data_IF_280606753819
#
_entry.id   IF_280606753819
#
_cell.length_a   1.000
_cell.length_b   1.000
_cell.length_c   1.000
_cell.angle_alpha   90.00
_cell.angle_beta   90.00
_cell.angle_gamma   90.00
#
_symmetry.space_group_name_H-M   'P 1'
#
loop_
_entity.id
_entity.type
_entity.pdbx_description
1 polymer ?
#
# COMPACT_ATOMS: atom_id res chain seq x y z
N UNK A 1 7.86 41.24 -25.02
CA UNK A 1 7.70 40.38 -23.61
C UNK A 1 8.71 40.34 -23.35
N UNK A 2 9.51 40.90 -22.03
CA UNK A 2 10.59 39.75 -21.18
C UNK A 2 9.83 39.38 -20.19
N UNK A 3 9.91 38.18 -19.47
CA UNK A 3 9.20 37.55 -18.55
C UNK A 3 10.56 37.86 -17.58
N UNK A 4 10.41 37.89 -16.51
CA UNK A 4 11.65 37.92 -14.84
C UNK A 4 11.23 36.27 -14.39
N UNK A 5 10.67 35.22 -14.94
CA UNK A 5 10.25 34.11 -14.90
C UNK A 5 11.54 33.47 -14.84
N UNK A 6 12.01 32.74 -13.70
CA UNK A 6 13.03 31.63 -14.13
C UNK A 6 12.23 30.57 -14.84
N UNK A 7 13.52 29.92 -15.88
CA UNK A 7 12.98 29.14 -16.96
C UNK A 7 13.79 27.75 -16.74
N UNK A 8 13.26 26.81 -16.25
CA UNK A 8 14.55 25.44 -16.29
C UNK A 8 13.30 24.21 -17.12
N UNK A 9 14.25 23.59 -17.78
CA UNK A 9 13.49 22.43 -18.70
C UNK A 9 13.50 21.02 -17.89
N UNK A 10 12.16 20.72 -18.13
CA UNK A 10 11.90 19.59 -17.38
C UNK A 10 13.15 18.30 -18.02
N UNK A 11 13.94 18.13 -16.73
CA UNK A 11 15.16 16.89 -17.66
C UNK A 11 14.85 15.22 -17.60
N UNK A 12 13.35 15.44 -18.38
CA UNK A 12 12.69 14.13 -18.32
C UNK A 12 12.48 13.67 -19.86
N UNK A 13 12.59 12.57 -20.28
CA UNK A 13 12.39 11.83 -21.24
C UNK A 13 11.41 10.94 -21.22
N UNK A 14 10.57 11.17 -22.12
CA UNK A 14 8.97 10.53 -22.54
C UNK A 14 9.03 8.66 -22.53
N UNK A 15 10.17 8.62 -23.78
CA UNK A 15 10.70 7.00 -23.87
C UNK A 15 11.01 5.79 -22.78
N UNK A 16 11.98 6.99 -21.67
CA UNK A 16 12.63 6.37 -20.80
C UNK A 16 12.24 6.47 -19.28
N UNK A 17 11.41 7.15 -18.80
CA UNK A 17 11.14 7.32 -17.66
C UNK A 17 9.77 7.81 -17.64
N UNK A 18 8.95 6.91 -16.68
CA UNK A 18 7.49 6.95 -16.23
C UNK A 18 7.24 8.27 -15.07
N UNK A 19 5.69 8.34 -14.98
CA UNK A 19 5.67 9.02 -14.40
C UNK A 19 5.81 9.84 -13.14
N UNK A 20 6.39 8.27 -12.49
CA UNK A 20 6.67 8.46 -10.96
C UNK A 20 8.13 9.34 -11.03
N UNK A 21 8.98 8.33 -12.01
CA UNK A 21 10.57 9.08 -12.48
C UNK A 21 10.49 10.43 -12.60
N UNK A 22 9.62 10.31 -13.65
CA UNK A 22 10.01 12.16 -14.26
C UNK A 22 9.21 12.95 -12.96
N UNK A 23 8.41 12.51 -11.87
CA UNK A 23 7.78 13.65 -10.86
C UNK A 23 9.20 13.50 -9.87
N UNK A 24 9.56 12.84 -9.38
CA UNK A 24 10.96 12.55 -8.45
C UNK A 24 12.26 13.79 -8.94
N UNK A 25 12.44 12.84 -10.08
CA UNK A 25 13.39 13.74 -10.93
C UNK A 25 13.11 15.58 -11.18
N UNK A 26 12.04 15.83 -11.56
CA UNK A 26 11.88 17.02 -11.73
C UNK A 26 11.31 18.09 -10.25
N UNK A 27 10.98 17.48 -9.14
CA UNK A 27 11.08 17.79 -7.78
C UNK A 27 12.70 17.81 -7.72
N UNK A 28 13.55 17.41 -7.58
CA UNK A 28 14.87 17.18 -7.46
C UNK A 28 15.59 18.53 -8.03
N UNK A 29 15.03 18.38 -9.59
CA UNK A 29 16.04 19.66 -10.18
C UNK A 29 15.57 20.82 -10.21
N UNK A 30 14.23 21.27 -9.63
CA UNK A 30 13.77 22.38 -9.25
C UNK A 30 14.42 22.51 -7.98
N UNK A 31 14.26 22.10 -7.38
CA UNK A 31 15.31 22.12 -5.94
C UNK A 31 16.49 22.55 -5.83
N UNK A 32 17.58 22.09 -6.69
CA UNK A 32 18.72 22.03 -6.69
C UNK A 32 18.86 23.32 -7.35
N UNK A 33 18.37 23.67 -8.45
CA UNK A 33 17.82 24.64 -9.52
C UNK A 33 18.26 25.99 -8.54
N UNK A 34 16.87 26.35 -7.54
CA UNK A 34 16.76 27.06 -6.42
C UNK A 34 17.73 27.25 -5.79
N UNK A 35 18.58 25.89 -4.68
CA UNK A 35 19.48 26.29 -3.63
C UNK A 35 20.33 26.73 -4.69
N UNK A 36 20.95 25.93 -5.74
CA UNK A 36 22.07 26.72 -6.10
C UNK A 36 21.83 28.21 -6.20
N UNK A 37 20.80 28.66 -6.88
CA UNK A 37 20.48 30.36 -7.03
C UNK A 37 20.86 30.84 -5.59
N UNK A 38 19.96 30.50 -4.64
CA UNK A 38 20.22 30.96 -3.32
C UNK A 38 21.69 30.95 -2.76
N UNK A 39 22.42 29.67 -3.00
CA UNK A 39 23.72 29.84 -2.73
C UNK A 39 24.49 31.18 -3.39
N UNK A 40 24.45 31.31 -4.38
CA UNK A 40 24.87 32.19 -5.36
C UNK A 40 24.62 33.56 -5.08
N UNK A 41 23.27 33.83 -4.78
CA UNK A 41 22.89 35.35 -3.94
C UNK A 41 23.40 35.38 -2.51
N UNK A 42 24.21 34.27 -1.51
CA UNK A 42 24.08 34.25 0.05
C UNK A 42 23.22 34.46 0.50
N UNK A 43 22.13 33.56 0.30
CA UNK A 43 20.52 33.89 1.03
C UNK A 43 20.39 32.60 1.37
N UNK A 44 21.04 31.83 1.83
CA UNK A 44 21.27 30.72 2.61
C UNK A 44 22.14 30.91 3.52
N UNK A 45 20.66 30.88 4.63
CA UNK A 45 21.41 31.34 6.19
C UNK A 45 21.57 29.80 6.85
N UNK A 46 23.04 29.47 7.34
CA UNK A 46 23.29 28.54 8.25
C UNK A 46 23.01 28.00 9.22
N UNK A 47 21.71 28.39 9.71
CA UNK A 47 21.30 28.32 11.17
C UNK A 47 20.14 27.81 10.79
N UNK A 48 20.36 26.80 11.85
CA UNK A 48 18.76 25.41 11.91
C UNK A 48 17.52 25.92 12.79
N UNK A 49 16.62 26.15 12.66
CA UNK A 49 15.63 26.46 13.44
C UNK A 49 15.50 25.81 14.87
N UNK A 50 15.08 26.60 15.79
CA UNK A 50 15.61 27.11 17.62
C UNK A 50 14.79 25.55 18.06
N UNK A 51 13.86 25.27 17.04
CA UNK A 51 13.15 24.01 17.74
C UNK A 51 13.36 22.63 16.82
N UNK A 52 12.99 21.60 16.93
CA UNK A 52 13.35 20.62 15.93
C UNK A 52 12.05 20.68 15.12
N UNK A 53 13.42 20.48 13.68
CA UNK A 53 11.83 20.64 12.14
C UNK A 53 12.21 20.09 10.89
N UNK A 54 10.91 19.25 10.81
CA UNK A 54 11.46 18.44 9.52
C UNK A 54 10.99 19.33 8.29
N UNK A 55 11.38 18.80 7.04
CA UNK A 55 10.69 18.88 5.62
C UNK A 55 9.80 17.90 5.09
N UNK A 56 8.96 17.82 4.95
CA UNK A 56 8.20 16.62 4.25
C UNK A 56 8.17 17.12 2.96
N UNK A 57 9.22 16.11 2.34
CA UNK A 57 9.50 15.62 1.24
C UNK A 57 8.54 14.88 0.10
N UNK A 58 7.86 15.18 -1.01
CA UNK A 58 7.27 13.85 -1.57
C UNK A 58 5.64 13.95 -1.54
N UNK A 59 5.01 14.92 -0.91
CA UNK A 59 3.77 15.20 -1.38
C UNK A 59 3.47 15.64 -2.58
N UNK A 60 2.27 14.96 -2.92
CA UNK A 60 2.68 15.91 -4.59
C UNK A 60 0.34 15.64 -5.26
N UNK A 61 0.18 16.28 -6.06
CA UNK A 61 -1.00 16.58 -6.68
C UNK A 61 -1.42 14.98 -7.35
N UNK A 62 -2.65 14.89 -7.24
CA UNK A 62 -3.15 12.94 -7.52
C UNK A 62 -2.36 11.86 -7.28
N UNK A 63 -1.49 12.29 -6.08
CA UNK A 63 -1.49 11.16 -5.03
C UNK A 63 -2.06 10.83 -4.86
N UNK A 64 -1.73 8.92 -4.19
CA UNK A 64 -3.05 8.61 -3.67
C UNK A 64 -3.22 8.85 -2.39
N UNK A 65 -4.39 9.40 -1.71
CA UNK A 65 -4.45 10.21 -0.46
C UNK A 65 -3.75 11.33 0.57
N UNK A 66 -2.79 11.48 -0.14
CA UNK A 66 -1.58 12.22 0.21
C UNK A 66 -2.13 13.83 0.83
N UNK A 67 -2.94 14.13 0.27
CA UNK A 67 -3.20 15.40 1.21
C UNK A 67 -4.18 14.89 2.68
N UNK A 68 -4.56 14.12 2.80
CA UNK A 68 -4.85 13.57 3.94
C UNK A 68 -3.57 12.63 4.91
N UNK A 69 -2.78 12.47 3.91
CA UNK A 69 -1.28 11.71 4.40
C UNK A 69 -0.59 13.19 5.08
N UNK A 70 -0.34 14.20 4.64
CA UNK A 70 -0.01 15.53 4.80
C UNK A 70 -0.51 15.79 5.86
N UNK A 71 -1.33 15.99 6.17
CA UNK A 71 -2.09 16.17 7.81
C UNK A 71 -2.13 15.19 8.77
N UNK A 72 -2.05 14.02 8.65
CA UNK A 72 -1.63 13.03 9.71
C UNK A 72 -0.22 12.97 9.92
N UNK A 73 0.57 13.17 9.03
CA UNK A 73 2.22 13.62 9.39
C UNK A 73 2.42 14.91 9.69
N UNK A 74 1.78 16.27 9.49
CA UNK A 74 1.88 17.22 10.41
C UNK A 74 1.20 16.93 11.63
N UNK A 75 -0.22 16.28 12.00
CA UNK A 75 -0.77 15.87 13.28
C UNK A 75 0.21 14.59 14.21
N UNK A 76 1.23 14.36 13.38
CA UNK A 76 2.16 13.53 14.56
C UNK A 76 3.16 13.94 14.67
N UNK A 77 3.50 14.49 13.86
CA UNK A 77 4.95 15.46 14.23
C UNK A 77 5.09 16.76 15.10
N UNK A 78 3.63 17.31 15.20
CA UNK A 78 3.21 18.24 16.35
C UNK A 78 3.43 17.65 17.51
N UNK A 79 2.30 16.37 17.63
CA UNK A 79 2.39 15.56 18.85
C UNK A 79 3.93 15.25 19.29
N UNK A 80 4.97 14.89 19.03
CA UNK A 80 6.11 14.50 19.24
C UNK A 80 7.41 15.84 19.04
N UNK A 81 6.14 17.29 18.77
CA UNK A 81 6.99 17.98 18.81
C UNK A 81 7.88 18.88 18.27
N UNK A 82 7.82 18.25 17.05
CA UNK A 82 8.67 18.57 15.54
C UNK A 82 8.08 19.42 14.68
N UNK A 83 8.24 20.73 14.66
CA UNK A 83 7.59 21.73 13.65
C UNK A 83 7.80 21.27 12.70
N UNK A 84 6.83 21.41 11.28
CA UNK A 84 6.99 21.46 10.05
C UNK A 84 7.49 22.42 9.60
N UNK A 85 8.57 22.31 8.69
CA UNK A 85 9.61 24.27 7.98
C UNK A 85 8.96 23.73 6.80
N UNK A 86 8.66 22.88 5.99
CA UNK A 86 8.64 23.08 4.56
C UNK A 86 7.27 21.90 4.21
N UNK A 87 6.66 21.90 3.25
CA UNK A 87 6.01 20.71 2.38
C UNK A 87 6.32 21.04 0.79
N UNK A 88 7.24 20.05 0.41
CA UNK A 88 6.93 20.12 -1.22
C UNK A 88 6.56 18.59 -1.79
N UNK A 89 6.15 19.00 -3.34
CA UNK A 89 5.82 20.24 -3.63
C UNK A 89 4.61 20.47 -3.48
N UNK A 90 3.42 20.19 -2.39
CA UNK A 90 2.46 20.34 -2.48
C UNK A 90 2.15 21.38 -1.71
N UNK A 91 1.64 22.39 -1.64
CA UNK A 91 1.27 23.72 -1.39
C UNK A 91 2.68 24.49 -1.10
N UNK A 92 3.78 24.32 -1.70
CA UNK A 92 4.99 25.08 -1.62
C UNK A 92 5.27 25.57 -2.66
N UNK A 93 6.11 27.03 -2.39
CA UNK A 93 6.71 28.23 -3.01
C UNK A 93 7.72 27.79 -3.29
N UNK A 94 8.56 27.99 -4.78
CA UNK A 94 9.35 28.33 -5.29
C UNK A 94 10.62 29.35 -4.19
N UNK A 95 9.95 30.42 -3.90
CA UNK A 95 10.52 30.96 -2.94
C UNK A 95 11.01 31.11 -1.63
N UNK A 96 10.51 29.79 -1.26
CA UNK A 96 10.45 29.41 0.16
C UNK A 96 11.67 28.04 0.27
N UNK A 97 11.76 27.49 -1.24
CA UNK A 97 12.61 26.16 -1.44
C UNK A 97 14.17 26.71 -0.71
N UNK A 98 14.61 28.17 -0.95
CA UNK A 98 15.65 28.68 0.47
C UNK A 98 16.10 28.38 1.40
N UNK A 99 14.72 27.87 2.52
CA UNK A 99 14.22 27.47 4.04
C UNK A 99 14.81 25.87 3.69
N UNK A 100 14.43 25.47 2.86
CA UNK A 100 14.42 23.66 3.25
C UNK A 100 16.01 23.45 3.93
N UNK A 101 17.41 24.12 4.07
CA UNK A 101 18.27 23.84 4.54
C UNK A 101 18.02 24.13 6.45
N UNK A 102 17.12 25.17 6.65
CA UNK A 102 16.69 25.31 8.06
C UNK A 102 16.16 24.20 8.97
N UNK A 103 15.54 23.13 8.00
CA UNK A 103 14.87 22.25 8.87
C UNK A 103 16.52 21.29 9.46
N UNK A 104 15.90 20.37 10.31
CA UNK A 104 16.85 19.73 11.07
C UNK A 104 17.38 18.20 10.33
N UNK A 105 15.88 17.92 9.54
CA UNK A 105 16.09 16.53 9.06
C UNK A 105 15.09 16.77 8.05
N UNK A 106 14.99 15.70 6.79
CA UNK A 106 13.90 15.49 5.93
C UNK A 106 12.51 14.21 6.35
N UNK A 107 11.77 14.12 5.55
CA UNK A 107 10.81 13.05 5.62
C UNK A 107 10.23 12.81 4.66
N UNK A 108 10.88 11.20 3.82
CA UNK A 108 10.07 11.12 2.32
C UNK A 108 9.41 9.74 2.64
N UNK A 109 7.77 10.16 2.70
CA UNK A 109 7.11 9.60 2.72
C UNK A 109 6.52 8.08 1.64
N UNK A 110 6.99 8.24 0.80
CA UNK A 110 6.76 7.33 -0.58
C UNK A 110 8.01 7.61 -1.29
N UNK A 111 8.10 6.11 -1.62
CA UNK A 111 9.24 5.68 -2.18
C UNK A 111 10.25 6.21 -3.43
N UNK A 112 8.85 6.43 -4.11
CA UNK A 112 8.37 6.91 -5.97
C UNK A 112 8.49 8.45 -5.90
N UNK A 113 8.43 9.49 -4.57
CA UNK A 113 8.48 10.75 -4.94
C UNK A 113 9.36 11.33 -3.92
N UNK A 114 10.77 11.86 -3.99
CA UNK A 114 11.42 12.64 -2.79
C UNK A 114 12.31 12.17 -2.72
N UNK A 115 12.84 10.94 -3.21
CA UNK A 115 14.05 10.52 -2.46
C UNK A 115 15.49 11.28 -3.12
N UNK A 116 15.24 11.54 -4.25
CA UNK A 116 16.08 12.15 -5.11
C UNK A 116 16.38 13.20 -4.66
N UNK A 117 15.41 13.94 -3.93
CA UNK A 117 15.66 15.05 -3.73
C UNK A 117 16.17 15.14 -2.20
N UNK A 118 16.11 14.38 -1.27
CA UNK A 118 16.33 14.12 0.07
C UNK A 118 17.94 14.09 0.06
N UNK A 119 18.06 12.69 -0.98
CA UNK A 119 19.71 12.20 -1.34
C UNK A 119 20.33 13.51 -1.81
N UNK A 120 20.04 14.16 -2.48
CA UNK A 120 20.83 15.69 -2.76
C UNK A 120 20.89 16.49 -1.34
N UNK A 121 19.89 16.40 -0.68
CA UNK A 121 20.17 17.73 0.74
C UNK A 121 20.83 17.03 1.61
N UNK A 122 21.06 15.79 1.96
CA UNK A 122 22.06 15.06 2.75
C UNK A 122 23.17 15.10 2.04
N UNK A 123 23.58 14.70 0.53
CA UNK A 123 25.02 15.20 0.24
C UNK A 123 25.43 16.37 0.54
N UNK A 124 24.21 17.87 -0.10
CA UNK A 124 24.63 19.13 -0.25
C UNK A 124 24.83 19.43 1.60
N UNK A 125 24.01 19.46 1.97
CA UNK A 125 23.54 20.40 3.49
C UNK A 125 23.68 19.43 4.34
N UNK A 126 24.20 18.06 4.62
CA UNK A 126 24.30 17.02 5.74
C UNK A 126 22.92 16.94 6.90
N UNK A 127 22.05 16.98 5.86
CA UNK A 127 20.71 16.75 6.31
C UNK A 127 20.40 15.28 6.32
N UNK A 128 20.28 14.71 7.65
CA UNK A 128 19.61 13.15 7.56
C UNK A 128 18.40 13.34 6.86
N UNK A 129 17.73 12.26 6.22
CA UNK A 129 16.28 12.09 5.99
C UNK A 129 15.55 10.35 6.32
N UNK A 130 14.77 10.48 6.71
CA UNK A 130 13.92 9.43 6.93
C UNK A 130 13.06 9.03 6.08
N UNK A 131 13.16 7.63 5.43
CA UNK A 131 12.06 6.78 4.19
C UNK A 131 11.55 5.65 4.85
N UNK A 132 11.42 5.46 6.17
CA UNK A 132 10.59 4.73 6.41
C UNK A 132 9.26 5.09 6.32
N UNK A 133 8.24 4.68 5.05
CA UNK A 133 6.98 5.25 5.49
C UNK A 133 6.28 4.45 6.04
N UNK A 134 5.42 5.77 7.26
CA UNK A 134 4.73 5.18 8.51
C UNK A 134 3.22 4.87 7.53
N UNK A 135 3.30 3.88 7.14
CA UNK A 135 2.31 2.72 6.61
C UNK A 135 1.77 1.45 7.33
N UNK A 136 0.84 1.78 8.07
CA UNK A 136 0.63 0.15 9.55
C UNK A 136 1.32 0.74 11.04
N UNK A 137 0.84 -0.17 11.50
CA UNK A 137 1.11 0.28 12.97
C UNK A 137 2.58 -0.28 13.33
N UNK A 138 3.09 -0.98 12.77
CA UNK A 138 4.34 -1.62 12.93
C UNK A 138 5.58 -0.61 12.43
N UNK A 139 5.50 -0.07 11.16
CA UNK A 139 6.06 0.91 10.62
C UNK A 139 6.05 1.93 11.19
N UNK A 140 5.20 3.01 10.73
CA UNK A 140 4.79 3.44 11.96
C UNK A 140 6.02 4.12 12.94
N UNK A 141 5.69 2.78 14.24
CA UNK A 141 6.79 2.73 15.19
C UNK A 141 7.89 3.11 14.57
N UNK A 142 8.63 2.37 13.87
CA UNK A 142 10.20 2.17 13.11
C UNK A 142 10.30 3.61 12.73
N UNK A 143 9.26 3.93 12.10
CA UNK A 143 9.31 5.82 11.41
C UNK A 143 10.10 7.02 12.79
N UNK A 144 8.56 6.55 13.82
CA UNK A 144 8.64 7.61 14.86
C UNK A 144 10.22 7.26 15.68
N UNK A 145 11.00 5.93 15.90
CA UNK A 145 12.12 5.52 16.44
C UNK A 145 13.54 6.15 15.36
N UNK A 146 12.77 5.97 14.00
CA UNK A 146 14.17 6.67 13.20
C UNK A 146 14.20 8.35 13.61
N UNK A 147 13.04 8.63 13.97
CA UNK A 147 13.07 10.52 13.92
C UNK A 147 14.11 10.21 15.45
N UNK A 148 13.41 9.86 16.84
CA UNK A 148 14.13 9.23 17.51
C UNK A 148 16.01 9.51 17.20
N UNK A 149 16.47 8.81 16.81
CA UNK A 149 17.34 8.11 16.49
C UNK A 149 18.35 9.59 15.76
N UNK A 150 17.56 10.88 15.32
CA UNK A 150 18.37 11.54 14.61
C UNK A 150 18.14 12.78 15.51
N UNK A 151 16.89 12.90 16.36
CA UNK A 151 17.15 13.58 17.18
C UNK A 151 17.95 13.76 18.31
N UNK A 152 18.06 12.52 18.53
CA UNK A 152 19.15 12.47 19.60
C UNK A 152 20.85 12.69 19.37
N UNK A 153 20.72 12.40 18.39
CA UNK A 153 22.55 12.62 17.55
C UNK A 153 22.30 14.14 17.51
N UNK A 154 20.99 15.05 16.88
CA UNK A 154 21.63 16.55 16.93
C UNK A 154 21.87 17.19 18.48
N UNK A 155 21.06 16.62 19.42
CA UNK A 155 20.74 17.24 20.78
C UNK A 155 21.87 17.88 21.21
N UNK A 156 22.86 18.11 21.00
CA UNK A 156 24.52 18.36 21.78
C UNK A 156 24.12 19.74 21.63
N UNK A 157 23.69 20.36 21.21
CA UNK A 157 23.46 21.82 21.22
C UNK A 157 21.98 22.66 21.90
N UNK A 158 21.11 22.11 21.79
CA UNK A 158 19.33 22.18 21.70
C UNK A 158 18.86 21.67 22.69
N UNK A 159 17.91 22.73 23.79
CA UNK A 159 17.01 22.57 24.92
C UNK A 159 15.56 21.66 24.58
N UNK A 160 16.45 20.23 23.56
CA UNK A 160 14.67 19.26 23.54
C UNK A 160 15.02 18.42 24.59
N UNK A 161 14.07 18.64 25.80
CA UNK A 161 14.28 17.91 26.68
C UNK A 161 13.18 16.06 26.37
N UNK A 162 13.18 16.02 25.19
CA UNK A 162 12.50 14.44 24.96
C UNK A 162 13.53 13.44 24.39
N UNK A 163 13.34 12.69 25.93
CA UNK A 163 14.12 11.26 25.68
C UNK A 163 13.53 10.17 24.84
N UNK A 164 15.12 9.09 24.54
CA UNK A 164 14.21 8.09 24.21
C UNK A 164 12.84 7.21 24.69
N UNK A 165 12.62 7.79 25.59
CA UNK A 165 11.53 7.11 27.02
C UNK A 165 10.18 8.11 26.52
N UNK A 166 10.17 9.07 26.12
CA UNK A 166 9.18 10.07 25.35
C UNK A 166 8.33 9.23 24.16
N UNK A 167 9.64 8.49 22.90
CA UNK A 167 9.25 8.38 21.90
C UNK A 167 8.30 6.92 21.91
N UNK A 168 8.95 6.21 23.39
CA UNK A 168 8.17 4.71 22.80
C UNK A 168 7.16 4.76 23.99
N UNK A 169 7.05 5.45 24.84
CA UNK A 169 5.71 5.57 25.95
C UNK A 169 4.58 6.43 24.42
N UNK A 170 5.24 7.10 23.80
CA UNK A 170 4.24 7.53 22.86
C UNK A 170 3.76 6.80 21.66
N UNK A 171 4.59 5.84 21.18
CA UNK A 171 4.15 4.86 20.48
C UNK A 171 3.44 4.01 21.11
N UNK A 172 3.40 3.21 22.42
CA UNK A 172 2.72 2.58 23.05
C UNK A 172 1.12 2.95 23.42
N UNK A 173 1.41 4.68 24.16
CA UNK A 173 -0.14 5.04 23.72
C UNK A 173 -0.76 5.58 22.42
N UNK A 174 0.28 5.30 21.92
CA UNK A 174 -1.02 5.71 20.38
C UNK A 174 -1.70 4.33 20.27
N UNK A 175 -0.53 3.40 19.92
CA UNK A 175 -0.41 2.10 19.43
C UNK A 175 -1.78 1.44 20.60
N UNK A 176 -1.97 1.87 21.60
CA UNK A 176 -2.84 0.99 22.40
C UNK A 176 -4.57 1.64 22.68
N UNK A 177 -4.24 3.12 22.20
CA UNK A 177 -5.30 3.93 22.47
C UNK A 177 -6.00 4.35 21.42
N UNK A 178 -5.42 4.60 20.30
CA UNK A 178 -5.94 5.64 19.36
C UNK A 178 -5.77 4.76 17.63
N UNK A 179 -5.44 3.94 17.75
CA UNK A 179 -4.93 2.48 17.03
C UNK A 179 -5.95 1.70 17.61
N UNK A 180 -7.04 1.37 16.60
CA UNK A 180 -7.86 0.64 16.93
C UNK A 180 -7.40 -0.59 16.20
N UNK A 181 -6.50 -0.94 15.08
CA UNK A 181 -5.80 -1.92 14.49
C UNK A 181 -5.23 -2.77 15.50
N UNK A 182 -4.75 -2.16 16.27
CA UNK A 182 -3.62 -3.39 17.47
C UNK A 182 -4.84 -3.58 18.41
N UNK A 183 -6.12 -3.34 18.17
CA UNK A 183 -6.94 -4.34 19.37
C UNK A 183 -7.82 -5.17 18.01
N UNK A 184 -8.16 -4.70 17.11
CA UNK A 184 -9.10 -5.58 16.06
C UNK A 184 -7.82 -6.68 15.80
N UNK A 185 -6.70 -6.65 15.62
CA UNK A 185 -6.08 -7.82 15.17
C UNK A 185 -6.21 -9.03 16.23
N UNK A 186 -6.02 -8.43 17.41
CA UNK A 186 -6.69 -9.62 18.10
C UNK A 186 -7.76 -9.78 18.97
N UNK A 187 -8.83 -9.15 17.83
CA UNK A 187 -10.32 -9.50 17.92
C UNK A 187 -10.92 -10.67 17.44
N UNK A 188 -12.16 -11.35 17.64
CA UNK A 188 -13.15 -12.36 17.26
C UNK A 188 -12.67 -12.41 15.61
N UNK A 189 -13.23 -11.09 15.04
CA UNK A 189 -13.37 -10.88 13.74
C UNK A 189 -11.97 -10.93 12.67
N UNK A 190 -10.88 -10.63 13.34
CA UNK A 190 -9.71 -10.65 12.47
C UNK A 190 -8.83 -11.93 12.50
N UNK A 191 -9.39 -13.11 13.56
CA UNK A 191 -9.28 -14.17 14.05
C UNK A 191 -9.83 -15.00 12.69
N UNK A 192 -10.84 -14.62 12.09
CA UNK A 192 -11.14 -14.94 10.96
C UNK A 192 -11.12 -15.22 9.64
N UNK A 193 -10.28 -14.06 9.68
CA UNK A 193 -9.45 -13.49 8.51
C UNK A 193 -7.80 -14.32 9.02
N UNK A 194 -7.47 -14.91 9.61
CA UNK A 194 -6.11 -15.75 9.88
C UNK A 194 -6.41 -17.19 8.39
N UNK A 195 -5.27 -16.78 7.67
CA UNK A 195 -4.98 -17.85 6.70
C UNK A 195 -5.64 -18.04 5.29
N UNK A 196 -6.50 -16.77 5.64
CA UNK A 196 -7.37 -16.40 4.19
C UNK A 196 -6.07 -15.80 3.62
N UNK A 197 -6.30 -16.04 2.16
CA UNK A 197 -5.74 -15.67 1.37
C UNK A 197 -5.80 -14.42 0.64
N UNK A 198 -4.80 -13.57 -0.09
CA UNK A 198 -5.10 -12.48 -0.74
C UNK A 198 -3.69 -11.98 -1.79
N UNK A 199 -4.17 -11.61 -2.80
CA UNK A 199 -3.50 -10.96 -3.56
C UNK A 199 -2.90 -9.34 -3.77
N UNK A 200 -1.59 -8.67 -3.05
CA UNK A 200 -1.61 -7.36 -3.26
C UNK A 200 -0.96 -7.00 -4.42
N UNK A 201 -1.39 -5.88 -5.10
CA UNK A 201 -0.67 -5.39 -6.50
C UNK A 201 -0.89 -3.69 -6.54
N UNK A 202 0.48 -2.78 -6.81
CA UNK A 202 0.64 -1.43 -6.98
C UNK A 202 1.46 -0.55 -6.82
N UNK A 203 1.46 0.45 -6.87
CA UNK A 203 3.10 1.13 -6.21
C UNK A 203 3.69 0.48 -5.46
N UNK A 204 5.29 0.63 -5.37
CA UNK A 204 6.07 -0.41 -4.46
C UNK A 204 5.93 0.17 -3.06
N UNK A 205 5.32 1.64 -2.58
CA UNK A 205 5.04 2.47 -1.37
C UNK A 205 4.09 1.30 -0.77
N UNK A 206 2.52 1.35 -1.71
CA UNK A 206 2.04 0.47 -0.98
C UNK A 206 1.58 -0.58 -1.01
N UNK A 207 1.85 -1.36 -2.14
CA UNK A 207 2.19 -2.71 -2.45
C UNK A 207 2.97 -3.48 -1.20
N UNK A 208 4.25 -2.99 -0.78
CA UNK A 208 4.93 -3.43 0.14
C UNK A 208 4.27 -3.45 1.82
N UNK A 209 4.13 -2.01 1.80
CA UNK A 209 3.43 -1.77 3.04
C UNK A 209 2.30 -2.73 3.58
N UNK A 210 1.41 -2.64 2.43
CA UNK A 210 -0.06 -3.39 2.56
C UNK A 210 0.04 -5.04 2.89
N UNK A 211 1.28 -5.86 1.94
CA UNK A 211 1.51 -6.98 2.29
C UNK A 211 2.44 -7.12 3.52
N UNK A 212 3.07 -6.27 4.43
CA UNK A 212 3.58 -6.35 5.65
C UNK A 212 2.26 -6.40 6.97
N UNK A 213 1.77 -5.43 6.20
CA UNK A 213 0.04 -5.33 7.37
C UNK A 213 -0.50 -6.27 7.27
N UNK A 214 -1.07 -7.09 6.09
CA UNK A 214 -1.94 -8.45 5.72
C UNK A 214 -1.20 -9.75 6.82
N UNK A 215 0.26 -9.37 6.35
CA UNK A 215 1.18 -10.82 6.83
C UNK A 215 1.24 -10.79 8.56
N UNK A 216 2.20 -9.55 8.20
CA UNK A 216 2.62 -9.64 9.80
C UNK A 216 1.38 -8.73 11.07
N UNK A 217 0.59 -8.36 10.75
CA UNK A 217 -0.49 -7.64 11.54
C UNK A 217 -2.09 -8.42 11.62
N UNK A 218 -1.98 -8.65 10.53
CA UNK A 218 -3.53 -9.25 10.39
C UNK A 218 -3.70 -11.26 10.36
N UNK A 219 -2.52 -11.83 9.87
CA UNK A 219 -2.07 -13.29 9.70
C UNK A 219 -3.08 -14.00 8.58
N UNK A 220 -3.04 -12.76 7.44
CA UNK A 220 -3.52 -13.31 6.33
C UNK A 220 -2.68 -13.53 5.79
N UNK A 221 -2.76 -14.61 4.46
CA UNK A 221 -1.66 -15.68 3.67
C UNK A 221 -1.67 -14.73 2.76
N UNK A 222 -0.75 -13.75 2.12
CA UNK A 222 -0.33 -13.04 1.20
C UNK A 222 0.10 -14.03 -0.10
N UNK A 223 -0.17 -14.57 -1.07
CA UNK A 223 -0.34 -15.65 -2.04
C UNK A 223 0.61 -15.21 -3.14
N UNK A 224 0.46 -13.70 -3.49
CA UNK A 224 1.09 -13.37 -4.69
C UNK A 224 1.27 -11.58 -4.00
N UNK A 225 2.50 -11.16 -3.72
CA UNK A 225 2.44 -9.25 -3.79
C UNK A 225 3.62 -8.83 -5.38
N UNK A 226 2.95 -8.33 -5.73
CA UNK A 226 3.57 -7.60 -7.27
C UNK A 226 3.91 -5.91 -7.05
N UNK A 227 4.37 -5.69 -7.93
CA UNK A 227 4.21 -3.76 -8.05
C UNK A 227 4.91 -3.52 -9.76
N UNK A 228 4.01 -2.39 -10.03
CA UNK A 228 4.36 -2.04 -11.40
C UNK A 228 5.63 -1.33 -11.79
N UNK A 229 6.15 -0.34 -10.33
CA UNK A 229 7.45 0.06 -10.35
C UNK A 229 8.74 -0.89 -10.83
N UNK A 230 9.09 -1.27 -11.55
CA UNK A 230 9.99 -1.93 -12.13
C UNK A 230 11.47 -1.20 -12.04
N UNK A 231 11.75 -0.12 -12.07
CA UNK A 231 12.82 0.52 -11.73
C UNK A 231 13.44 0.26 -10.32
N UNK A 232 12.23 0.34 -9.31
CA UNK A 232 12.24 -0.29 -7.75
C UNK A 232 12.61 -1.97 -7.50
N UNK A 233 12.16 -2.74 -8.53
CA UNK A 233 12.08 -4.11 -8.21
C UNK A 233 12.93 -4.95 -7.37
N UNK A 234 14.17 -4.20 -6.98
CA UNK A 234 15.06 -4.89 -5.84
C UNK A 234 14.94 -4.64 -4.49
N UNK A 235 14.40 -3.39 -4.71
CA UNK A 235 13.87 -2.51 -3.52
C UNK A 235 12.39 -3.08 -2.90
N UNK A 236 11.82 -3.51 -3.93
CA UNK A 236 10.42 -3.87 -3.31
C UNK A 236 10.47 -5.45 -3.24
N UNK A 237 11.12 -6.37 -3.57
CA UNK A 237 11.77 -7.71 -3.09
C UNK A 237 12.16 -7.69 -2.01
N UNK A 238 13.25 -6.63 -1.91
CA UNK A 238 13.60 -6.72 -0.03
C UNK A 238 12.77 -6.66 0.80
N UNK A 239 11.56 -5.49 0.88
CA UNK A 239 10.20 -5.22 1.64
C UNK A 239 9.65 -6.43 1.73
N UNK A 240 9.00 -6.80 0.64
CA UNK A 240 8.13 -8.09 0.85
C UNK A 240 8.58 -9.74 1.35
N UNK A 241 9.67 -9.45 1.42
CA UNK A 241 10.41 -11.40 1.38
C UNK A 241 10.23 -11.66 2.78
N UNK A 242 9.99 -12.66 3.05
CA UNK A 242 9.17 -13.55 4.32
C UNK A 242 7.90 -13.01 4.63
N UNK A 243 6.96 -12.33 3.46
CA UNK A 243 5.45 -11.75 3.76
C UNK A 243 5.00 -12.38 2.84
N UNK A 244 5.17 -13.10 1.61
CA UNK A 244 4.30 -13.08 0.74
C UNK A 244 5.33 -14.57 -0.10
N UNK A 245 4.17 -15.57 -0.90
CA UNK A 245 4.72 -16.48 -1.29
C UNK A 245 5.04 -16.75 -2.79
N UNK A 246 5.27 -15.55 -3.37
CA UNK A 246 5.07 -15.04 -4.84
C UNK A 246 5.09 -13.80 -5.12
N UNK A 247 6.85 -12.92 -5.98
CA UNK A 247 6.65 -11.77 -5.95
C UNK A 247 6.25 -12.00 -7.54
N UNK A 248 5.61 -10.60 -7.84
CA UNK A 248 5.49 -10.07 -9.57
C UNK A 248 5.75 -8.71 -9.50
N UNK A 249 6.65 -8.59 -10.56
CA UNK A 249 7.30 -7.55 -11.13
C UNK A 249 6.85 -7.21 -12.89
N UNK A 250 5.05 -6.61 -12.75
CA UNK A 250 5.35 -6.37 -14.01
C UNK A 250 4.38 -4.91 -14.05
N UNK A 251 4.26 -4.50 -15.23
CA UNK A 251 3.29 -3.71 -15.53
C UNK A 251 2.10 -4.17 -16.67
N UNK A 252 1.90 -5.05 -16.86
CA UNK A 252 1.30 -5.89 -18.05
C UNK A 252 -0.29 -5.94 -17.13
N UNK A 253 -0.93 -5.62 -17.25
CA UNK A 253 -2.37 -6.01 -16.29
C UNK A 253 -3.06 -7.63 -16.80
N UNK A 254 -2.36 -8.07 -18.05
CA UNK A 254 -3.26 -9.17 -18.13
C UNK A 254 -2.61 -10.29 -17.58
N UNK A 255 -1.18 -9.96 -17.16
CA UNK A 255 -0.03 -11.06 -16.59
C UNK A 255 -1.02 -10.98 -14.86
N UNK A 256 -1.53 -10.11 -14.29
CA UNK A 256 -1.72 -9.26 -13.14
C UNK A 256 -3.06 -10.37 -12.68
N UNK A 257 -3.59 -10.23 -13.98
CA UNK A 257 -5.26 -10.72 -14.14
C UNK A 257 -5.58 -12.38 -14.17
N UNK A 258 -4.29 -13.09 -15.11
CA UNK A 258 -4.11 -14.37 -15.26
C UNK A 258 -3.49 -14.64 -13.43
N UNK A 259 -3.14 -14.11 -13.10
CA UNK A 259 -1.87 -14.93 -11.60
C UNK A 259 -3.81 -14.71 -10.70
N UNK A 260 -4.02 -13.67 -10.97
CA UNK A 260 -5.23 -13.49 -9.62
C UNK A 260 -6.58 -14.42 -10.43
N UNK A 261 -6.70 -14.48 -11.52
CA UNK A 261 -7.58 -15.93 -11.69
C UNK A 261 -7.31 -17.45 -11.17
N UNK A 262 -5.56 -17.58 -11.38
CA UNK A 262 -4.67 -18.80 -11.56
C UNK A 262 -4.95 -18.91 -9.69
N UNK A 263 -5.25 -17.83 -8.96
CA UNK A 263 -4.36 -17.88 -7.35
C UNK A 263 -5.95 -18.15 -6.79
N UNK A 264 -6.58 -17.54 -7.27
CA UNK A 264 -8.40 -17.04 -6.95
C UNK A 264 -8.38 -16.65 -5.00
N UNK A 265 -7.73 -15.49 -5.00
CA UNK A 265 -8.02 -15.26 -3.26
C UNK A 265 -9.00 -14.54 -2.79
N UNK A 266 -9.21 -14.76 -1.77
CA UNK A 266 -10.80 -14.49 -0.70
C UNK A 266 -10.72 -13.11 -1.29
N UNK A 267 -9.77 -12.08 -1.12
CA UNK A 267 -9.77 -10.48 -0.97
C UNK A 267 -8.47 -10.21 -2.56
N UNK A 268 -8.82 -9.20 -3.23
CA UNK A 268 -7.98 -8.51 -3.76
C UNK A 268 -7.64 -7.06 -3.24
N UNK A 269 -6.21 -6.46 -2.88
CA UNK A 269 -6.01 -5.36 -2.43
C UNK A 269 -4.69 -4.30 -3.65
N UNK A 270 -5.50 -3.86 -4.59
CA UNK A 270 -4.40 -3.07 -5.55
C UNK A 270 -5.09 -1.83 -6.00
N UNK A 271 -4.65 -1.94 -7.54
CA UNK A 271 -5.32 -0.36 -8.02
C UNK A 271 -6.79 -0.27 -8.81
N UNK A 272 -7.22 0.42 -9.29
CA UNK A 272 -8.65 -0.02 -10.08
C UNK A 272 -8.81 -0.57 -11.24
N UNK A 273 -7.46 -1.09 -11.63
CA UNK A 273 -7.23 -2.20 -12.90
C UNK A 273 -7.79 -3.64 -11.97
N UNK A 274 -7.30 -3.89 -10.88
CA UNK A 274 -7.66 -4.76 -10.37
C UNK A 274 -8.76 -5.34 -9.26
N UNK A 275 -9.74 -3.77 -9.32
CA UNK A 275 -11.06 -3.81 -9.15
C UNK A 275 -11.91 -4.18 -10.32
N UNK A 276 -11.52 -4.02 -11.51
CA UNK A 276 -12.46 -4.68 -12.77
C UNK A 276 -11.99 -6.12 -12.57
N UNK A 277 -10.66 -6.50 -12.74
CA UNK A 277 -10.04 -7.76 -12.52
C UNK A 277 -11.37 -8.53 -11.67
N UNK A 278 -11.49 -7.76 -10.12
CA UNK A 278 -12.06 -8.58 -9.32
C UNK A 278 -13.64 -8.69 -9.49
N UNK A 279 -13.79 -7.63 -10.31
CA UNK A 279 -15.73 -7.77 -10.37
C UNK A 279 -15.91 -8.83 -11.48
N UNK A 280 -15.14 -9.07 -12.31
CA UNK A 280 -15.21 -10.24 -13.12
C UNK A 280 -14.88 -11.49 -12.96
N UNK A 281 -14.51 -11.68 -11.51
CA UNK A 281 -14.09 -12.96 -10.77
C UNK A 281 -15.02 -13.07 -9.61
N UNK A 282 -15.92 -12.02 -9.31
CA UNK A 282 -16.34 -12.23 -8.23
C UNK A 282 -15.54 -12.54 -6.88
N UNK A 283 -14.57 -11.61 -6.98
CA UNK A 283 -13.48 -11.46 -5.94
C UNK A 283 -13.92 -10.02 -5.76
N UNK A 284 -13.84 -10.10 -4.06
CA UNK A 284 -13.80 -8.48 -3.44
C UNK A 284 -12.18 -7.67 -3.48
N UNK A 285 -13.29 -6.45 -3.86
CA UNK A 285 -11.51 -5.71 -3.82
C UNK A 285 -11.24 -4.48 -3.00
N UNK A 286 -10.16 -4.08 -2.48
CA UNK A 286 -9.74 -3.20 -1.99
C UNK A 286 -8.57 -2.11 -3.07
N UNK A 287 -9.12 -0.91 -3.05
CA UNK A 287 -8.15 -0.03 -3.70
C UNK A 287 -6.91 0.59 -2.72
N UNK A 288 -5.98 0.24 -2.84
CA UNK A 288 -4.47 0.93 -2.14
C UNK A 288 -3.31 1.75 -2.84
N UNK A 289 -4.22 1.81 -4.25
CA UNK A 289 -2.52 2.30 -4.29
C UNK A 289 -2.80 3.16 -6.27
N UNK A 290 -2.75 4.22 -6.61
CA UNK A 290 -2.61 4.33 -8.12
C UNK A 290 -2.48 3.52 -8.93
N UNK A 291 -2.97 3.14 -10.22
CA UNK A 291 -4.06 4.79 -11.17
C UNK A 291 -5.15 4.47 -10.25
N UNK A 292 -5.98 5.43 -9.86
CA UNK A 292 -7.55 5.60 -9.03
C UNK A 292 -8.90 6.51 -9.85
N UNK A 293 -10.07 5.72 -9.76
CA UNK A 293 -10.85 6.60 -10.11
C UNK A 293 -11.25 8.14 -8.49
N UNK A 294 -11.83 8.86 -9.43
CA UNK A 294 -12.83 10.14 -8.42
C UNK A 294 -12.95 9.49 -6.96
N UNK A 295 -13.79 8.43 -6.97
CA UNK A 295 -13.64 7.15 -5.87
C UNK A 295 -12.71 7.75 -4.69
N UNK A 296 -11.54 7.45 -5.04
CA UNK A 296 -10.51 7.56 -3.81
C UNK A 296 -9.74 8.78 -3.73
N UNK A 297 -10.48 9.39 -4.17
CA UNK A 297 -10.25 10.84 -3.79
C UNK A 297 -11.48 11.66 -2.53
N UNK A 298 -11.51 10.69 -1.57
CA UNK A 298 -12.61 10.88 -0.41
C UNK A 298 -12.39 12.51 0.30
N UNK A 299 -13.55 13.46 0.25
CA UNK A 299 -13.72 14.48 0.92
C UNK A 299 -14.09 14.24 2.07
N UNK A 300 -13.92 13.22 2.74
CA UNK A 300 -13.75 12.68 4.48
C UNK A 300 -12.60 12.62 4.16
N UNK A 301 -11.52 12.44 5.58
CA UNK A 301 -10.78 12.20 6.31
C UNK A 301 -10.09 10.80 6.07
N UNK A 302 -9.31 10.13 5.28
CA UNK A 302 -9.12 8.94 5.00
C UNK A 302 -7.14 9.06 4.60
N UNK A 303 -6.68 9.06 5.67
CA UNK A 303 -5.14 9.02 5.46
C UNK A 303 -4.89 7.21 5.68
N UNK A 304 -3.78 7.33 5.08
CA UNK A 304 -3.33 5.41 4.75
C UNK A 304 -1.96 6.12 5.73
N UNK A 305 -1.12 7.05 6.09
CA UNK A 305 -0.17 6.80 7.08
C UNK A 305 -0.69 7.54 8.89
N UNK A 306 0.11 6.74 9.03
CA UNK A 306 0.14 7.58 10.69
C UNK A 306 -0.78 6.32 11.51
N UNK A 307 -1.49 6.98 12.70
CA UNK A 307 -2.11 6.27 13.14
C UNK A 307 -3.78 5.76 13.05
N UNK A 308 -4.07 7.00 12.71
CA UNK A 308 -5.89 7.26 12.01
C UNK A 308 -5.35 6.46 10.61
N UNK A 309 -4.32 6.69 9.37
CA UNK A 309 -4.05 5.66 8.81
C UNK A 309 -3.82 4.32 8.86
N UNK A 310 -3.55 3.42 10.21
CA UNK A 310 -4.03 2.44 10.51
C UNK A 310 -5.37 1.95 10.59
N UNK A 311 -6.10 2.64 11.27
CA UNK A 311 -8.19 2.30 11.67
C UNK A 311 -8.37 2.36 9.71
N UNK A 312 -8.44 3.35 8.95
CA UNK A 312 -8.87 3.24 7.61
C UNK A 312 -8.04 2.08 6.82
N UNK A 313 -6.79 1.87 7.01
CA UNK A 313 -6.43 0.32 7.01
C UNK A 313 -7.70 -1.27 7.22
N UNK A 314 -7.40 -1.00 8.43
CA UNK A 314 -7.96 -2.07 9.23
C UNK A 314 -9.77 -2.63 8.81
N UNK A 315 -10.23 -1.04 8.50
CA UNK A 315 -11.99 -0.91 8.13
C UNK A 315 -11.40 -1.42 6.50
N UNK A 316 -10.65 -0.99 5.55
CA UNK A 316 -10.72 -1.46 4.31
C UNK A 316 -10.58 -2.87 4.20
N UNK A 317 -9.68 -3.62 4.89
CA UNK A 317 -9.54 -4.91 4.97
C UNK A 317 -10.53 -5.54 5.08
N UNK A 318 -10.91 -5.26 6.25
CA UNK A 318 -12.31 -5.61 6.93
C UNK A 318 -13.13 -5.81 6.16
N UNK A 319 -13.89 -5.08 5.61
CA UNK A 319 -14.83 -4.70 4.73
C UNK A 319 -14.64 -5.60 3.27
N UNK A 320 -13.58 -5.44 3.11
CA UNK A 320 -13.28 -6.38 1.77
C UNK A 320 -13.75 -7.57 1.40
N UNK A 321 -13.29 -8.29 3.12
CA UNK A 321 -13.65 -9.59 3.24
C UNK A 321 -14.89 -9.81 3.61
N UNK A 322 -15.85 -9.11 4.41
CA UNK A 322 -16.67 -9.36 5.14
C UNK A 322 -17.67 -9.31 3.93
N UNK A 323 -18.06 -8.70 2.77
CA UNK A 323 -18.44 -7.98 1.78
C UNK A 323 -18.48 -9.59 0.88
N UNK A 324 -17.21 -10.23 0.67
CA UNK A 324 -17.00 -11.71 0.03
C UNK A 324 -17.75 -12.65 0.64
N UNK A 325 -17.78 -12.47 1.65
CA UNK A 325 -18.74 -13.71 2.72
C UNK A 325 -19.97 -13.08 3.32
N UNK A 326 -20.73 -11.75 3.27
CA UNK A 326 -22.27 -11.53 3.22
C UNK A 326 -22.16 -11.74 1.66
N UNK A 327 -22.06 -11.63 0.58
CA UNK A 327 -22.61 -11.93 -1.05
C UNK A 327 -23.11 -13.78 -0.89
N UNK A 328 -22.02 -13.95 -0.27
CA UNK A 328 -21.95 -15.93 -0.36
C UNK A 328 -23.06 -16.26 0.54
N UNK A 329 -23.51 -15.97 1.61
CA UNK A 329 -24.08 -16.15 2.72
C UNK A 329 -25.64 -15.94 1.73
N UNK A 330 -25.69 -14.98 1.15
CA UNK A 330 -26.86 -14.49 0.54
C UNK A 330 -27.43 -15.78 -0.32
N UNK A 331 -26.10 -16.22 -0.96
CA UNK A 331 -26.24 -16.89 -1.99
C UNK A 331 -27.02 -18.67 -1.62
N UNK A 332 -26.31 -18.69 -0.69
CA UNK A 332 -26.72 -19.87 0.73
C UNK A 332 -27.94 -19.84 0.98
N UNK A 333 -28.61 -19.06 1.49
CA UNK A 333 -29.80 -18.73 2.34
C UNK A 333 -31.11 -18.58 1.33
N UNK A 334 -30.52 -17.99 -0.06
CA UNK A 334 -31.83 -17.71 -1.05
C UNK A 334 -32.11 -16.25 -0.79
N UNK A 335 -31.44 -15.41 -0.38
CA UNK A 335 -31.37 -14.12 -0.65
C UNK A 335 -32.38 -13.13 -1.94
N UNK A 336 -33.38 -12.19 -2.01
CA UNK A 336 -34.38 -11.47 -2.58
C UNK A 336 -33.61 -11.03 -3.96
N UNK A 337 -32.20 -11.14 -4.20
CA UNK A 337 -31.92 -10.82 -5.80
C UNK A 337 -31.16 -12.08 -6.35
N UNK A 338 -32.33 -12.58 -6.99
CA UNK A 338 -31.58 -13.54 -8.39
C UNK A 338 -30.69 -13.02 -8.91
N UNK A 339 -29.74 -12.39 -9.06
CA UNK A 339 -28.79 -12.32 -10.46
C UNK A 339 -28.66 -13.98 -10.76
N UNK A 340 -29.51 -14.57 -11.77
CA UNK A 340 -28.52 -15.81 -12.46
C UNK A 340 -27.53 -15.24 -12.83
N UNK A 341 -26.52 -15.64 -12.12
CA UNK A 341 -24.59 -15.80 -12.06
C UNK A 341 -24.36 -16.62 -13.13
N UNK A 342 -24.76 -16.34 -14.74
CA UNK A 342 -24.16 -17.23 -16.04
C UNK A 342 -23.03 -17.20 -15.98
N UNK A 343 -22.47 -18.33 -14.67
CA UNK A 343 -21.03 -18.93 -14.43
C UNK A 343 -20.24 -19.25 -16.63
N UNK A 344 -19.84 -17.99 -17.21
CA UNK A 344 -19.34 -18.33 -18.33
C UNK A 344 -18.09 -18.32 -17.56
N UNK A 345 -17.55 -18.85 -16.72
CA UNK A 345 -15.98 -19.64 -16.72
C UNK A 345 -15.47 -20.11 -17.88
N UNK A 346 -14.28 -19.49 -18.13
CA UNK A 346 -13.31 -19.75 -19.45
C UNK A 346 -12.66 -21.20 -18.21
N UNK A 347 -13.27 -22.03 -18.76
CA UNK A 347 -12.62 -23.47 -18.62
C UNK A 347 -12.09 -23.69 -20.07
N UNK A 348 -10.95 -24.12 -20.34
CA UNK A 348 -10.57 -24.87 -21.26
C UNK A 348 -11.24 -26.35 -21.42
N UNK A 349 -11.48 -26.12 -22.77
CA UNK A 349 -12.29 -27.28 -23.28
C UNK A 349 -11.81 -28.91 -22.50
N UNK A 350 -12.28 -29.42 -21.58
CA UNK A 350 -11.83 -30.35 -21.07
C UNK A 350 -12.99 -31.72 -20.89
N UNK A 351 -13.07 -32.38 -21.72
CA UNK A 351 -13.52 -33.40 -21.75
C UNK A 351 -14.75 -34.27 -20.78
N UNK A 352 -14.59 -33.57 -19.35
CA UNK A 352 -15.43 -33.76 -18.11
C UNK A 352 -16.30 -33.43 -18.07
N UNK A 353 -17.68 -34.43 -18.03
CA UNK A 353 -18.80 -34.09 -17.76
C UNK A 353 -19.57 -34.47 -15.94
N UNK A 354 -19.88 -32.82 -15.53
CA UNK A 354 -20.32 -33.43 -14.37
C UNK A 354 -21.74 -33.27 -14.11
N UNK A 355 -22.37 -34.28 -13.19
CA UNK A 355 -23.40 -34.91 -13.14
C UNK A 355 -24.17 -34.16 -12.39
N UNK A 356 -25.59 -34.07 -12.65
CA UNK A 356 -26.72 -33.04 -11.66
C UNK A 356 -26.40 -33.14 -10.51
N UNK A 357 -26.53 -33.79 -9.40
CA UNK A 357 -26.33 -34.01 -8.35
C UNK A 357 -25.11 -33.33 -7.47
N UNK A 358 -23.66 -33.50 -8.40
CA UNK A 358 -22.30 -33.16 -8.39
C UNK A 358 -22.38 -31.27 -8.77
N UNK A 359 -23.22 -30.90 -9.59
CA UNK A 359 -23.56 -29.24 -9.75
C UNK A 359 -24.29 -28.96 -8.62
N UNK A 360 -25.06 -29.55 -7.63
CA UNK A 360 -25.92 -28.65 -7.13
C UNK A 360 -25.02 -28.95 -5.99
N UNK A 361 -24.04 -29.87 -5.34
CA UNK A 361 -23.57 -29.76 -4.26
C UNK A 361 -22.05 -28.55 -4.41
N UNK A 362 -21.41 -28.55 -5.89
CA UNK A 362 -21.01 -27.32 -6.39
C UNK A 362 -21.22 -26.17 -6.15
N UNK A 363 -22.59 -25.57 -6.39
CA UNK A 363 -23.68 -24.90 -6.17
C UNK A 363 -23.54 -24.26 -4.36
N UNK A 364 -23.62 -25.47 -3.78
CA UNK A 364 -23.89 -24.90 -2.37
C UNK A 364 -22.47 -24.79 -1.76
N UNK A 365 -21.44 -24.93 -1.99
CA UNK A 365 -19.74 -24.55 -2.00
C UNK A 365 -19.87 -22.79 -2.07
N UNK A 366 -19.34 -22.04 -1.27
CA UNK A 366 -18.17 -20.80 -0.97
C UNK A 366 -17.83 -20.45 -2.21
N UNK A 367 -18.98 -19.59 -2.35
CA UNK A 367 -18.44 -18.81 -3.83
C UNK A 367 -16.85 -18.43 -4.15
N UNK A 368 -16.30 -17.74 -3.48
CA UNK A 368 -14.85 -17.39 -3.19
C UNK A 368 -13.87 -18.69 -2.92
N UNK A 369 -14.43 -19.83 -2.78
CA UNK A 369 -13.87 -21.22 -3.08
C UNK A 369 -14.03 -22.28 -4.05
N UNK A 370 -15.22 -21.77 -4.11
CA UNK A 370 -16.25 -22.57 -5.89
C UNK A 370 -15.27 -22.81 -7.10
N UNK A 371 -14.34 -21.88 -7.31
CA UNK A 371 -14.02 -22.11 -8.44
C UNK A 371 -12.41 -23.18 -8.27
N UNK A 372 -12.03 -23.11 -6.80
CA UNK A 372 -10.94 -23.46 -6.59
C UNK A 372 -11.60 -25.36 -6.24
N UNK A 373 -12.89 -25.21 -5.43
CA UNK A 373 -13.38 -26.78 -5.39
C UNK A 373 -13.33 -27.40 -6.57
N UNK A 374 -13.77 -26.93 -7.61
CA UNK A 374 -14.03 -27.32 -8.85
C UNK A 374 -12.99 -27.88 -9.83
N UNK A 375 -11.86 -26.60 -9.90
CA UNK A 375 -10.98 -27.53 -10.44
C UNK A 375 -10.17 -28.88 -9.54
N UNK A 376 -9.70 -28.67 -8.19
CA UNK A 376 -9.28 -29.50 -7.80
C UNK A 376 -10.14 -30.83 -7.81
N UNK A 377 -11.31 -30.49 -8.05
CA UNK A 377 -12.16 -32.02 -8.19
C UNK A 377 -11.93 -32.17 -10.11
N UNK A 378 -12.11 -31.52 -10.74
CA UNK A 378 -11.45 -31.84 -12.00
C UNK A 378 -10.37 -32.29 -12.41
N UNK A 379 -9.20 -31.93 -11.16
CA UNK A 379 -7.85 -32.23 -11.15
C UNK A 379 -7.82 -34.00 -11.20
N UNK A 380 -8.43 -34.01 -9.81
CA UNK A 380 -8.47 -35.27 -8.98
C UNK A 380 -9.05 -35.85 -9.86
N UNK A 381 -10.37 -35.83 -10.90
CA UNK A 381 -10.84 -37.06 -11.48
C UNK A 381 -10.06 -37.10 -12.87
N UNK A 382 -9.48 -36.10 -13.30
CA UNK A 382 -8.03 -36.65 -14.46
C UNK A 382 -7.16 -37.42 -13.99
N UNK A 383 -6.58 -37.13 -12.53
CA UNK A 383 -5.52 -37.63 -11.79
C UNK A 383 -6.25 -39.47 -11.84
N UNK A 384 -7.03 -39.63 -11.28
CA UNK A 384 -8.30 -41.07 -11.33
C UNK A 384 -8.60 -41.92 -12.72
N UNK A 385 -8.79 -41.01 -14.14
CA UNK A 385 -9.31 -40.85 -14.98
C UNK A 385 -10.88 -41.38 -14.89
N UNK A 386 -11.30 -40.65 -14.13
CA UNK A 386 -13.08 -40.35 -13.71
C UNK A 386 -13.44 -39.69 -15.21
N UNK A 387 -14.22 -40.00 -15.92
CA UNK A 387 -15.00 -39.24 -16.65
C UNK A 387 -16.12 -38.61 -16.42
N UNK A 388 -17.09 -39.00 -15.46
CA UNK A 388 -18.55 -38.01 -14.77
C UNK A 388 -17.81 -37.73 -13.27
N UNK A 389 -18.09 -36.76 -13.19
CA UNK A 389 -17.84 -36.14 -11.64
C UNK A 389 -19.20 -35.91 -11.18
N UNK A 390 -19.57 -36.93 -10.27
CA UNK A 390 -20.45 -37.39 -8.99
C UNK A 390 -20.02 -36.53 -8.32
N UNK A 391 -21.14 -36.51 -6.70
CA UNK A 391 -21.04 -35.70 -5.76
C UNK A 391 -20.02 -36.93 -4.94
N UNK A 392 -19.78 -38.23 -5.04
CA UNK A 392 -19.08 -39.05 -4.76
C UNK A 392 -17.42 -38.66 -4.92
N UNK A 393 -17.46 -38.14 -5.90
CA UNK A 393 -16.13 -37.91 -6.67
C UNK A 393 -15.60 -36.45 -5.80
N UNK A 394 -16.79 -35.73 -5.60
CA UNK A 394 -16.29 -34.20 -4.73
C UNK A 394 -16.31 -34.55 -3.70
N UNK A 395 -16.72 -34.84 -3.15
CA UNK A 395 -16.16 -35.72 -1.38
C UNK A 395 -14.92 -36.70 -1.63
N UNK A 396 -14.79 -37.03 -2.39
CA UNK A 396 -12.94 -37.72 -2.85
C UNK A 396 -12.18 -36.70 -2.35
N UNK A 397 -12.16 -36.23 -3.49
CA UNK A 397 -11.45 -35.24 -4.14
C UNK A 397 -11.22 -34.21 -3.11
N UNK A 398 -12.10 -33.82 -2.02
CA UNK A 398 -11.98 -32.91 -0.95
C UNK A 398 -11.53 -33.62 0.31
N UNK A 399 -11.98 -35.27 0.35
CA UNK A 399 -10.97 -35.65 1.43
C UNK A 399 -9.40 -35.76 0.63
N UNK A 400 -8.88 -35.78 -0.74
CA UNK A 400 -7.78 -35.99 -1.20
C UNK A 400 -7.04 -34.92 -1.00
N UNK A 401 -7.41 -33.65 -0.97
CA UNK A 401 -7.14 -32.20 -0.86
C UNK A 401 -6.77 -31.81 0.75
N UNK A 402 -7.58 -32.67 2.32
CA UNK A 402 -7.49 -32.34 3.14
C UNK A 402 -6.22 -33.14 3.72
N UNK A 403 -5.37 -34.56 3.47
CA UNK A 403 -4.48 -34.93 3.82
C UNK A 403 -3.35 -34.34 3.15
#
# INVERSE_FOLDING_TARGET
MESESDVILADVNHYRVNELQAADRTLEQIVRFYLEKAKKQNMITPLKTEKPSANIIGIFTLGFHNQHDCRELKRLLNDLGIDVNEVIPEGGSVTNLKNLPKAWFNIVPYREVGLMTAVYLEKEFQMPYVSITPMGVVDTAAFIREIAKILTVHNSNYMFNKDESFFENYIDQQTRFVSQAAWFSRSIDCQNLTGKKAVVFGDATHAACMTKILSREMGITVVCSGTYCKHDADWFREQVMGFCDQILITDDHTQVGDIIAKMEPAAIFGTQMERHVGKRLDIPCGVISAPVHIQNFPLGYRPFLGYEGTNQIADLVYNSFSLGMEDHLLQIFGGHDTKQVISKSLSSESDLNWAPDALAELNRVPGFVRGKVKRNTEKYAIEQKIKIISAEVMFAAKEAVGA
#
